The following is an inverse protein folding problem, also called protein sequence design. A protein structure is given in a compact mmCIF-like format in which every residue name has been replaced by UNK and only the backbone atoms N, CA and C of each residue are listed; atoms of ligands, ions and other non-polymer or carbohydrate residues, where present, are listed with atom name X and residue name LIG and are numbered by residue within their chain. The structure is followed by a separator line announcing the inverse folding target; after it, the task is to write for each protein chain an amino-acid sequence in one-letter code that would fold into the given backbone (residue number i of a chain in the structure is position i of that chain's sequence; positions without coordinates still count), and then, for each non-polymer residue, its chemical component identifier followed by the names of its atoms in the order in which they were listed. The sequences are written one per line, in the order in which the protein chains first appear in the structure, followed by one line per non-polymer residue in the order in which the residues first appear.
data_IF_785692719245
#
_entry.id   IF_785692719245
#
_cell.length_a   1.000
_cell.length_b   1.000
_cell.length_c   1.000
_cell.angle_alpha   90.00
_cell.angle_beta   90.00
_cell.angle_gamma   90.00
#
_symmetry.space_group_name_H-M   'P 1'
#
loop_
_entity.id
_entity.type
_entity.pdbx_description
1 polymer ?
#
# COMPACT_ATOMS: atom_id res chain seq x y z
N UNK A 1 -0.45 -18.01 -27.79
CA UNK A 1 -0.94 -16.30 -26.79
C UNK A 1 -1.17 -15.63 -27.96
N UNK A 2 -1.84 -14.74 -28.84
CA UNK A 2 -1.47 -13.71 -29.65
C UNK A 2 -1.03 -12.08 -29.61
N UNK A 3 0.03 -12.02 -29.89
CA UNK A 3 0.99 -10.94 -29.90
C UNK A 3 -0.39 -9.36 -29.94
N UNK A 4 -0.46 -8.94 -29.07
CA UNK A 4 -0.62 -7.72 -29.03
C UNK A 4 -0.02 -6.41 -28.88
N UNK A 5 0.20 -6.07 -30.99
CA UNK A 5 1.30 -5.05 -30.85
C UNK A 5 1.22 -3.68 -30.07
N UNK A 6 2.28 -3.59 -29.77
CA UNK A 6 2.10 -2.24 -28.99
C UNK A 6 1.63 -0.82 -29.63
N UNK A 7 0.78 -0.12 -29.15
CA UNK A 7 -0.20 1.03 -29.33
C UNK A 7 0.98 2.25 -28.85
N UNK A 8 2.04 2.47 -29.85
CA UNK A 8 2.82 3.47 -29.99
C UNK A 8 1.89 5.27 -29.90
N UNK A 9 0.73 5.14 -30.64
CA UNK A 9 0.48 6.83 -30.05
C UNK A 9 0.18 6.44 -28.58
N UNK A 10 -0.52 5.92 -27.70
CA UNK A 10 -0.98 5.85 -26.59
C UNK A 10 0.31 5.50 -25.53
N UNK A 11 0.90 5.18 -26.15
CA UNK A 11 2.32 5.15 -25.50
C UNK A 11 3.22 6.54 -25.52
N UNK A 12 3.01 7.04 -26.85
CA UNK A 12 4.07 8.61 -27.09
C UNK A 12 2.89 9.75 -26.30
N UNK A 13 1.40 9.18 -25.88
CA UNK A 13 0.70 10.57 -24.85
C UNK A 13 0.94 10.13 -23.58
N UNK A 14 1.08 8.99 -22.94
CA UNK A 14 1.95 8.54 -21.64
C UNK A 14 3.03 9.00 -21.40
N UNK A 15 3.47 9.28 -22.07
CA UNK A 15 5.52 9.86 -22.18
C UNK A 15 5.05 11.21 -22.22
N UNK A 16 4.09 12.19 -22.75
CA UNK A 16 3.91 13.51 -22.51
C UNK A 16 3.60 13.84 -21.41
N UNK A 17 2.43 13.43 -20.72
CA UNK A 17 1.84 14.18 -19.80
C UNK A 17 2.49 13.09 -18.24
N UNK A 18 3.61 13.05 -18.44
CA UNK A 18 4.83 12.39 -17.47
C UNK A 18 6.12 13.53 -17.61
N UNK A 19 6.03 14.49 -18.21
CA UNK A 19 7.26 15.32 -17.83
C UNK A 19 6.99 16.10 -16.06
N UNK A 20 7.75 15.51 -15.40
CA UNK A 20 8.65 16.22 -14.21
C UNK A 20 7.22 16.41 -13.28
N UNK A 21 7.11 15.96 -11.94
CA UNK A 21 8.18 15.45 -11.14
C UNK A 21 7.55 13.68 -10.79
N UNK A 22 7.65 12.96 -11.97
CA UNK A 22 7.43 11.58 -11.97
C UNK A 22 8.33 10.53 -11.56
N UNK A 23 8.75 10.54 -10.55
CA UNK A 23 9.85 9.68 -9.61
C UNK A 23 8.82 8.97 -8.82
N UNK A 24 8.73 7.41 -8.83
CA UNK A 24 8.25 6.46 -7.79
C UNK A 24 9.11 6.29 -6.90
N UNK A 25 8.24 6.82 -6.07
CA UNK A 25 8.95 7.10 -4.37
C UNK A 25 8.52 5.96 -3.70
N UNK A 26 9.36 5.06 -3.04
CA UNK A 26 9.29 3.70 -2.34
C UNK A 26 9.87 3.66 -0.90
N UNK A 27 8.74 3.50 0.09
CA UNK A 27 9.26 3.36 1.31
C UNK A 27 8.85 1.90 1.97
N UNK A 28 8.92 1.55 3.50
CA UNK A 28 8.70 0.67 4.12
C UNK A 28 8.04 1.46 5.64
N UNK A 29 6.66 0.71 5.82
CA UNK A 29 6.53 0.90 7.10
C UNK A 29 7.14 0.10 8.51
N UNK A 30 7.97 -0.26 9.07
CA UNK A 30 8.20 -1.49 10.21
C UNK A 30 6.81 -1.90 11.35
N UNK A 31 6.53 -2.95 11.81
CA UNK A 31 6.15 -2.71 13.01
C UNK A 31 6.56 -2.61 14.57
N UNK A 32 7.88 -2.02 14.15
CA UNK A 32 7.99 -0.65 15.34
C UNK A 32 7.04 0.57 15.48
N UNK A 33 6.22 0.65 16.58
CA UNK A 33 6.03 1.78 17.09
C UNK A 33 6.89 3.46 17.46
N UNK A 34 6.48 5.05 16.73
CA UNK A 34 7.31 5.25 17.44
C UNK A 34 6.52 6.53 17.76
N UNK A 35 5.49 6.82 18.28
CA UNK A 35 4.64 7.29 19.34
C UNK A 35 4.14 6.65 20.65
N UNK A 36 4.47 7.35 21.63
CA UNK A 36 4.34 6.56 23.25
C UNK A 36 2.63 6.86 23.66
N UNK A 37 1.81 7.88 23.07
CA UNK A 37 0.55 7.26 23.30
C UNK A 37 -0.58 7.93 22.27
N UNK A 38 -1.45 6.93 22.10
CA UNK A 38 -2.40 7.62 20.95
C UNK A 38 -3.55 6.64 21.36
N UNK A 39 -3.43 6.44 22.59
CA UNK A 39 -4.94 5.69 23.23
C UNK A 39 -6.25 6.80 23.12
N UNK A 40 -7.61 5.63 22.49
CA UNK A 40 -8.12 6.15 21.91
C UNK A 40 -9.26 6.18 23.71
N UNK A 41 -10.17 7.49 24.03
CA UNK A 41 -11.15 7.76 25.20
C UNK A 41 -12.17 8.66 24.12
N UNK A 42 -13.44 8.46 25.48
CA UNK A 42 -14.33 8.89 25.52
C UNK A 42 -14.36 10.52 24.69
N UNK A 43 -13.71 11.78 25.34
CA UNK A 43 -13.21 12.51 24.80
C UNK A 43 -12.81 12.60 22.92
N UNK A 44 -11.81 11.30 23.31
CA UNK A 44 -11.15 11.13 21.83
C UNK A 44 -11.62 10.16 21.40
N UNK A 45 -12.25 9.80 21.16
CA UNK A 45 -13.18 8.69 20.33
C UNK A 45 -12.93 8.77 18.98
N UNK A 46 -12.82 7.08 18.37
CA UNK A 46 -12.30 7.07 16.70
C UNK A 46 -14.00 6.55 16.39
N UNK A 47 -14.23 6.95 15.05
CA UNK A 47 -15.60 6.81 14.50
C UNK A 47 -15.57 5.73 12.93
N UNK A 48 -15.64 5.21 12.92
CA UNK A 48 -15.72 4.14 11.62
C UNK A 48 -16.97 3.49 11.01
N UNK A 49 -16.92 3.89 9.74
CA UNK A 49 -17.86 3.61 8.96
C UNK A 49 -18.87 2.34 9.14
N UNK A 50 -17.85 1.37 8.68
CA UNK A 50 -17.97 -0.35 8.35
C UNK A 50 -16.82 -0.85 9.38
N UNK A 51 -17.08 -2.84 9.26
CA UNK A 51 -16.49 -3.28 9.74
C UNK A 51 -15.15 -3.48 8.68
N UNK A 52 -15.38 -3.14 7.74
CA UNK A 52 -14.31 -3.40 6.48
C UNK A 52 -13.29 -2.09 6.35
N UNK A 53 -14.22 -0.49 7.07
CA UNK A 53 -13.53 0.39 6.93
C UNK A 53 -12.54 0.22 8.45
N UNK A 54 -12.75 -0.32 9.62
CA UNK A 54 -12.56 -0.58 10.92
C UNK A 54 -11.74 -1.27 10.63
N UNK A 55 -11.64 -2.66 10.24
CA UNK A 55 -10.42 -3.96 9.40
C UNK A 55 -9.35 -3.42 9.01
N UNK A 56 -9.57 -2.25 7.91
CA UNK A 56 -8.39 -1.95 6.90
C UNK A 56 -8.00 -0.81 7.67
N UNK A 57 -8.73 0.12 7.99
CA UNK A 57 -7.96 1.47 8.98
C UNK A 57 -7.70 1.07 9.97
N UNK A 58 -8.06 0.37 11.42
CA UNK A 58 -7.46 0.09 12.69
C UNK A 58 -5.68 0.17 12.47
N UNK A 59 -5.22 -0.79 11.93
CA UNK A 59 -4.29 -0.98 11.63
C UNK A 59 -3.08 -0.09 11.10
N UNK A 60 -3.99 1.03 10.71
CA UNK A 60 -3.07 1.98 9.64
C UNK A 60 -3.06 3.46 10.41
N UNK A 61 -4.36 3.70 11.64
CA UNK A 61 -4.56 5.09 12.40
C UNK A 61 -4.12 4.76 13.39
N UNK A 62 -3.85 3.34 14.03
CA UNK A 62 -3.40 3.43 15.59
C UNK A 62 -2.22 2.32 15.90
N UNK A 63 -1.50 1.80 14.67
CA UNK A 63 -0.52 1.50 14.53
C UNK A 63 1.12 2.65 13.89
N UNK A 64 1.00 3.67 14.36
CA UNK A 64 2.15 4.77 14.06
C UNK A 64 3.46 4.43 13.41
N UNK A 65 3.47 3.69 12.70
CA UNK A 65 4.60 2.12 12.03
C UNK A 65 5.99 3.35 11.81
N UNK A 66 6.97 3.44 12.60
CA UNK A 66 8.25 3.98 12.17
C UNK A 66 8.45 3.49 10.73
N UNK A 67 8.81 4.32 9.85
CA UNK A 67 8.74 4.16 8.15
C UNK A 67 9.89 4.60 7.98
N UNK A 68 10.31 3.31 6.81
CA UNK A 68 11.69 3.87 6.49
C UNK A 68 11.95 4.55 5.13
N UNK A 69 12.50 5.46 4.66
CA UNK A 69 12.51 5.48 3.50
C UNK A 69 13.58 5.09 2.50
N UNK A 70 12.94 4.16 1.16
CA UNK A 70 14.24 3.19 0.45
C UNK A 70 14.58 3.97 -0.65
N UNK A 71 13.78 5.10 -1.37
CA UNK A 71 14.33 5.84 -2.00
C UNK A 71 13.55 6.23 -3.30
N UNK A 72 13.97 6.25 -4.54
CA UNK A 72 13.83 6.48 -5.62
C UNK A 72 13.59 6.08 -7.00
N UNK A 73 12.63 5.86 -7.71
CA UNK A 73 12.65 4.99 -9.15
C UNK A 73 12.40 6.50 -10.44
N UNK A 74 13.58 6.96 -10.85
CA UNK A 74 13.49 7.93 -12.12
C UNK A 74 13.46 6.81 -13.44
N UNK A 75 13.05 8.16 -14.55
CA UNK A 75 13.36 7.36 -15.77
C UNK A 75 13.83 8.26 -16.67
N UNK A 76 15.01 7.52 -17.18
CA UNK A 76 16.16 8.12 -17.87
C UNK A 76 15.37 8.19 -19.37
N UNK A 77 15.43 9.57 -19.88
CA UNK A 77 14.64 9.34 -21.47
C UNK A 77 15.83 8.76 -22.23
N UNK A 78 15.74 7.77 -23.07
CA UNK A 78 17.30 7.52 -24.16
C UNK A 78 16.03 6.94 -25.10
N UNK A 79 16.20 8.20 -26.72
CA UNK A 79 15.29 8.16 -27.65
C UNK A 79 13.85 8.35 -27.25
N UNK A 80 13.33 7.17 -27.65
CA UNK A 80 12.09 6.88 -27.35
C UNK A 80 11.65 6.05 -26.13
N UNK A 81 12.45 5.67 -25.45
CA UNK A 81 12.23 4.92 -24.40
C UNK A 81 12.52 5.61 -22.95
N UNK A 82 11.77 4.97 -22.15
CA UNK A 82 11.93 5.57 -20.81
C UNK A 82 12.45 4.42 -19.77
N UNK A 83 13.69 4.42 -19.31
CA UNK A 83 14.41 3.67 -18.63
C UNK A 83 14.21 3.31 -16.98
N UNK A 84 14.04 2.87 -16.39
CA UNK A 84 13.73 2.99 -14.86
C UNK A 84 15.20 3.13 -14.32
N UNK A 85 15.54 3.75 -13.18
CA UNK A 85 16.88 4.09 -12.46
C UNK A 85 16.31 3.79 -11.31
N UNK A 86 16.92 3.04 -10.02
CA UNK A 86 16.64 3.30 -9.21
C UNK A 86 17.77 4.19 -8.22
N UNK A 87 17.43 4.85 -7.51
CA UNK A 87 18.33 5.68 -6.79
C UNK A 87 17.79 5.29 -5.01
N UNK A 88 18.60 4.40 -4.70
CA UNK A 88 18.37 3.74 -3.02
C UNK A 88 18.63 5.20 -2.27
N UNK A 89 18.07 5.15 -1.14
CA UNK A 89 18.64 6.04 0.25
C UNK A 89 19.89 5.70 0.38
N UNK A 90 20.97 6.77 0.90
CA UNK A 90 21.97 5.83 1.51
C UNK A 90 21.99 6.36 3.03
N UNK A 91 22.27 5.04 3.86
CA UNK A 91 22.27 5.38 5.14
C UNK A 91 23.74 5.75 5.74
N UNK A 92 24.63 6.25 5.32
CA UNK A 92 25.67 6.94 5.44
C UNK A 92 25.84 7.67 7.33
N UNK A 93 25.02 8.08 7.41
CA UNK A 93 24.68 8.93 8.51
C UNK A 93 23.58 7.92 9.67
N UNK A 94 23.50 6.94 9.76
CA UNK A 94 22.17 6.35 10.22
C UNK A 94 22.55 6.62 11.98
N UNK A 95 23.49 6.40 12.33
CA UNK A 95 23.59 6.74 14.07
C UNK A 95 23.14 7.71 14.03
N UNK A 96 23.30 8.80 13.74
CA UNK A 96 23.23 10.36 13.60
C UNK A 96 21.90 10.62 13.60
N UNK A 97 21.19 9.99 12.79
CA UNK A 97 19.89 10.28 12.43
C UNK A 97 18.91 9.57 13.15
N UNK A 98 19.68 8.89 13.60
CA UNK A 98 18.78 7.95 14.99
C UNK A 98 18.79 8.82 16.07
N UNK A 99 19.75 9.61 16.44
CA UNK A 99 20.38 10.41 17.76
C UNK A 99 18.80 11.61 17.43
N UNK A 100 18.38 11.91 16.42
CA UNK A 100 17.04 13.15 16.01
C UNK A 100 15.68 12.60 16.67
N UNK A 101 15.57 11.18 16.30
CA UNK A 101 14.58 10.46 16.93
C UNK A 101 13.87 11.16 18.38
N UNK A 102 12.77 11.50 18.26
CA UNK A 102 12.93 12.20 19.87
C UNK A 102 11.66 11.14 20.54
N UNK A 103 11.05 10.30 20.59
CA UNK A 103 10.54 8.95 21.30
C UNK A 103 10.99 8.25 21.13
N UNK A 104 11.13 6.96 22.36
CA UNK A 104 11.56 5.80 21.96
C UNK A 104 10.30 5.12 20.74
N UNK A 105 11.65 4.20 20.53
CA UNK A 105 11.08 3.06 19.29
C UNK A 105 10.65 1.66 20.28
N UNK A 106 9.89 1.17 20.22
CA UNK A 106 8.94 0.45 21.02
C UNK A 106 8.04 -0.54 20.24
N UNK A 107 7.74 -1.90 20.94
CA UNK A 107 7.05 -3.02 20.20
C UNK A 107 5.82 -3.31 20.98
N UNK A 108 4.55 -2.84 20.53
CA UNK A 108 3.65 -3.30 21.19
C UNK A 108 3.07 -4.74 22.11
N UNK A 109 3.08 -5.00 22.90
CA UNK A 109 2.29 -6.47 23.51
C UNK A 109 1.14 -6.82 23.25
N UNK A 110 0.25 -7.36 23.08
CA UNK A 110 -0.87 -7.78 22.77
C UNK A 110 -1.51 -7.40 24.28
N UNK A 111 -2.86 -6.84 23.72
CA UNK A 111 -3.03 -5.77 25.17
C UNK A 111 -4.50 -7.27 25.73
N UNK A 112 -3.90 -7.46 26.96
CA UNK A 112 -4.86 -8.25 27.93
C UNK A 112 -6.33 -8.01 28.46
N UNK A 113 -6.77 -6.98 28.18
CA UNK A 113 -8.07 -6.63 28.27
C UNK A 113 -8.68 -6.45 26.86
N UNK A 114 -8.28 -7.06 25.59
CA UNK A 114 -8.38 -6.96 24.06
C UNK A 114 -10.10 -7.35 24.32
N UNK A 115 -10.91 -6.44 23.87
CA UNK A 115 -12.63 -6.47 23.58
C UNK A 115 -12.60 -6.56 22.37
N UNK A 116 -13.36 -7.25 21.16
CA UNK A 116 -13.38 -7.18 19.96
C UNK A 116 -14.19 -5.67 19.95
N UNK A 117 -14.14 -4.66 19.04
CA UNK A 117 -15.03 -3.99 18.89
C UNK A 117 -16.58 -3.99 18.56
N UNK A 118 -17.61 -3.75 18.68
CA UNK A 118 -19.03 -3.81 18.47
C UNK A 118 -19.37 -2.78 17.64
N UNK A 119 -20.24 -3.26 16.59
CA UNK A 119 -21.13 -2.10 15.72
C UNK A 119 -22.18 -1.33 16.67
N UNK A 120 -22.30 -0.42 16.84
CA UNK A 120 -23.05 0.97 17.25
C UNK A 120 -24.57 0.33 17.32
N UNK A 121 -25.25 0.26 18.20
CA UNK A 121 -26.85 -0.38 17.60
C UNK A 121 -27.46 1.07 17.34
N UNK A 122 -28.21 0.66 16.14
CA UNK A 122 -29.12 1.51 15.47
C UNK A 122 -29.97 2.27 16.91
N UNK A 123 -29.49 3.91 16.35
CA UNK A 123 -30.08 4.75 17.54
C UNK A 123 -32.02 4.67 17.44
N UNK A 124 -32.90 3.99 18.25
CA UNK A 124 -34.38 4.03 17.89
C UNK A 124 -34.52 5.52 17.96
N UNK A 125 -35.66 5.54 16.78
CA UNK A 125 -35.80 7.27 16.34
C UNK A 125 -36.93 7.45 17.78
N UNK A 126 -36.36 8.38 18.23
CA UNK A 126 -36.65 9.26 19.83
C UNK A 126 -38.64 9.81 19.28
N UNK A 127 -39.62 8.89 19.59
CA UNK A 127 -40.71 9.00 19.47
C UNK A 127 -41.24 10.41 19.74
N UNK A 128 -41.73 11.29 19.05
CA UNK A 128 -42.20 12.76 19.15
C UNK A 128 -42.74 13.04 20.52
N UNK A 129 -41.89 14.11 21.32
CA UNK A 129 -42.55 15.19 21.77
C UNK A 129 -41.10 16.11 22.02
N UNK A 130 -40.62 17.13 21.51
CA UNK A 130 -39.88 17.91 21.35
C UNK A 130 -40.81 18.96 20.33
N UNK A 131 -41.13 20.44 20.30
CA UNK A 131 -41.87 21.00 19.58
C UNK A 131 -40.62 21.86 18.87
N UNK A 132 -41.12 21.68 17.51
CA UNK A 132 -40.20 22.03 16.38
C UNK A 132 -39.41 23.39 15.64
N UNK A 133 -39.49 23.86 17.50
CA UNK A 133 -38.93 25.73 16.79
C UNK A 133 -37.37 25.79 17.27
N UNK A 134 -36.84 25.35 17.68
CA UNK A 134 -35.65 25.49 17.83
C UNK A 134 -34.19 24.54 17.32
N UNK A 135 -34.34 24.00 16.39
CA UNK A 135 -33.20 23.09 16.00
C UNK A 135 -32.71 23.86 14.76
N UNK A 136 -31.64 23.80 14.85
CA UNK A 136 -30.04 24.65 13.62
C UNK A 136 -30.58 23.17 12.42
N UNK A 137 -30.85 23.63 11.20
CA UNK A 137 -30.71 22.96 10.30
C UNK A 137 -28.96 21.77 10.11
N UNK A 138 -28.52 22.11 10.79
CA UNK A 138 -27.03 20.54 11.28
C UNK A 138 -27.66 19.91 12.37
N UNK A 139 -28.81 20.16 12.63
CA UNK A 139 -29.48 19.20 13.73
C UNK A 139 -30.36 18.21 13.24
N UNK A 140 -31.10 18.85 12.62
CA UNK A 140 -32.04 17.74 11.03
C UNK A 140 -31.34 17.17 10.31
N UNK A 141 -30.38 17.92 10.06
CA UNK A 141 -29.01 17.24 9.17
C UNK A 141 -28.45 15.91 9.84
N UNK A 142 -28.04 15.97 11.22
CA UNK A 142 -27.48 14.87 12.20
C UNK A 142 -29.01 13.78 12.27
N UNK A 143 -30.27 14.09 12.03
CA UNK A 143 -31.48 13.29 12.66
C UNK A 143 -32.03 12.41 11.07
N UNK A 144 -31.67 13.15 10.09
CA UNK A 144 -31.88 12.31 9.05
C UNK A 144 -30.68 11.86 8.34
N UNK A 145 -29.32 11.85 9.16
CA UNK A 145 -28.17 10.63 8.97
C UNK A 145 -29.31 9.50 10.04
N UNK A 146 -30.12 8.59 9.42
CA UNK A 146 -30.09 7.07 10.31
C UNK A 146 -29.07 6.51 10.05
N UNK A 147 -28.41 6.38 11.47
CA UNK A 147 -27.08 6.41 11.74
C UNK A 147 -26.97 4.66 11.46
N UNK A 148 -26.20 4.80 10.40
CA UNK A 148 -26.29 3.71 9.54
C UNK A 148 -25.48 2.41 10.06
N UNK A 149 -26.59 1.38 9.61
CA UNK A 149 -26.29 -0.55 9.86
C UNK A 149 -24.78 -0.52 9.54
N UNK A 150 -24.26 -0.78 10.85
CA UNK A 150 -22.88 -1.13 11.04
C UNK A 150 -21.10 0.00 11.20
N UNK A 151 -21.80 0.96 11.71
CA UNK A 151 -20.66 2.26 12.54
C UNK A 151 -20.12 1.65 13.59
N UNK A 152 -18.67 1.85 13.81
CA UNK A 152 -17.80 1.53 14.89
C UNK A 152 -17.67 2.80 15.86
N UNK A 153 -17.62 2.78 16.97
CA UNK A 153 -17.08 4.01 18.08
C UNK A 153 -16.17 2.98 18.85
N UNK A 154 -15.03 3.89 18.69
CA UNK A 154 -13.69 3.20 20.00
C UNK A 154 -13.63 4.20 20.34
N UNK A 155 -13.96 4.00 21.79
CA UNK A 155 -13.94 5.51 22.70
C UNK A 155 -12.72 4.58 24.06
N UNK A 156 -12.27 3.63 24.27
CA UNK A 156 -11.62 3.14 24.81
C UNK A 156 -10.22 1.99 24.48
N UNK A 157 -8.92 2.09 25.44
CA UNK A 157 -7.78 1.52 24.68
C UNK A 157 -8.16 -0.78 24.66
N UNK A 158 -9.22 -0.54 25.20
CA UNK A 158 -9.43 -2.02 25.41
C UNK A 158 -9.97 -2.48 23.86
N UNK A 159 -10.75 -1.70 23.11
CA UNK A 159 -10.85 -1.93 21.68
C UNK A 159 -9.41 -2.14 20.52
N UNK A 160 -8.35 -2.53 21.24
CA UNK A 160 -6.92 -2.56 20.14
C UNK A 160 -6.37 -3.74 21.04
N UNK A 161 -6.45 -4.34 19.56
CA UNK A 161 -5.62 -5.77 19.90
C UNK A 161 -3.99 -5.43 20.29
N UNK A 162 -3.43 -4.80 20.56
CA UNK A 162 -2.30 -4.72 20.66
C UNK A 162 -2.30 -2.96 21.54
N UNK A 163 -1.44 -3.16 22.34
CA UNK A 163 -1.25 -1.58 23.37
C UNK A 163 -1.04 0.03 22.20
N UNK A 164 -1.74 0.59 22.40
CA UNK A 164 -1.65 2.21 22.30
C UNK A 164 -0.79 2.70 23.12
N UNK A 165 -0.35 2.83 24.48
CA UNK A 165 0.62 3.57 24.82
C UNK A 165 1.68 2.68 25.17
N UNK A 166 2.96 3.49 25.82
CA UNK A 166 4.13 2.40 26.58
C UNK A 166 3.27 2.15 27.84
N UNK A 167 3.58 0.84 28.39
CA UNK A 167 3.09 0.03 29.80
C UNK A 167 4.50 -0.45 30.47
N UNK A 168 4.16 -0.80 31.44
CA UNK A 168 5.66 -0.96 32.54
C UNK A 168 6.28 -2.54 31.80
N UNK A 169 5.80 -3.36 30.79
CA UNK A 169 5.85 -4.49 30.46
C UNK A 169 5.97 -4.35 28.62
N UNK A 170 6.12 -3.50 28.27
CA UNK A 170 6.42 -2.93 26.59
C UNK A 170 7.90 -3.04 26.35
N UNK A 171 8.41 -3.75 25.60
CA UNK A 171 9.90 -3.64 24.88
C UNK A 171 9.95 -2.54 23.76
N UNK A 172 10.80 -1.57 25.02
CA UNK A 172 11.61 -0.23 24.78
C UNK A 172 12.89 -0.77 23.77
N UNK A 173 13.17 0.02 22.65
CA UNK A 173 14.54 -0.77 21.36
C UNK A 173 15.09 -0.16 21.85
N UNK A 174 16.82 -0.59 22.00
CA UNK A 174 17.83 0.08 22.20
C UNK A 174 18.74 0.62 21.05
N UNK A 175 19.35 1.65 20.64
CA UNK A 175 20.00 2.45 19.68
C UNK A 175 20.79 0.80 19.22
N UNK A 176 21.72 0.01 19.60
CA UNK A 176 22.10 -1.01 18.91
C UNK A 176 20.90 -2.19 18.36
N UNK A 177 19.52 -2.32 18.54
CA UNK A 177 18.40 -3.15 18.32
C UNK A 177 17.86 -2.34 17.37
N UNK A 178 17.96 -0.99 17.03
CA UNK A 178 17.24 -0.17 15.81
C UNK A 178 18.09 -0.21 14.82
N UNK A 179 19.30 0.18 14.96
CA UNK A 179 20.26 0.11 13.68
C UNK A 179 20.24 -1.37 13.11
N UNK A 180 20.36 -2.48 13.86
CA UNK A 180 20.68 -3.46 13.34
C UNK A 180 19.33 -3.89 12.36
N UNK A 181 18.31 -3.64 13.07
CA UNK A 181 16.81 -3.98 12.59
C UNK A 181 16.71 -3.08 11.19
N UNK A 182 16.91 -1.43 11.46
CA UNK A 182 17.20 -1.12 10.12
C UNK A 182 18.09 -0.93 9.14
N UNK A 183 18.91 -1.64 9.29
CA UNK A 183 19.74 -1.96 8.37
C UNK A 183 19.39 -3.33 7.91
N UNK A 184 19.02 -4.04 8.52
CA UNK A 184 18.72 -5.28 7.88
C UNK A 184 17.11 -4.95 6.81
N UNK A 185 16.52 -4.49 7.55
CA UNK A 185 15.41 -4.09 6.31
C UNK A 185 15.48 -3.11 5.21
N UNK A 186 16.35 -2.62 5.38
CA UNK A 186 16.53 -1.56 4.56
C UNK A 186 17.90 -2.37 3.71
N UNK A 187 18.60 -2.85 3.95
CA UNK A 187 19.43 -3.28 3.08
C UNK A 187 19.10 -4.21 2.08
N UNK A 188 18.21 -5.13 2.89
CA UNK A 188 17.43 -6.58 1.92
C UNK A 188 16.38 -6.02 0.94
N UNK A 189 15.69 -4.93 1.48
CA UNK A 189 14.31 -4.03 0.63
C UNK A 189 15.25 -3.08 -0.73
N UNK A 190 16.33 -2.59 -0.18
CA UNK A 190 17.18 -1.91 -1.31
C UNK A 190 17.89 -2.73 -2.56
N UNK A 191 18.39 -4.18 -1.87
CA UNK A 191 18.63 -4.94 -2.75
C UNK A 191 18.00 -5.53 -3.60
N UNK A 192 16.76 -5.96 -3.00
CA UNK A 192 16.04 -6.52 -4.20
C UNK A 192 15.08 -5.81 -5.03
N UNK A 193 14.97 -4.12 -4.52
CA UNK A 193 14.30 -3.42 -5.65
C UNK A 193 15.63 -3.50 -6.38
N UNK A 194 16.69 -3.16 -6.25
CA UNK A 194 18.06 -2.56 -7.17
C UNK A 194 18.39 -4.03 -8.40
N UNK A 195 17.99 -5.31 -7.55
CA UNK A 195 18.38 -6.50 -8.46
C UNK A 195 16.93 -6.16 -10.10
N UNK A 196 16.14 -6.47 -9.17
CA UNK A 196 15.05 -6.16 -10.13
C UNK A 196 15.35 -5.22 -11.11
N UNK A 197 14.98 -4.01 -10.80
CA UNK A 197 15.35 -2.47 -11.92
C UNK A 197 16.63 -3.19 -12.98
N UNK A 198 17.51 -3.76 -12.35
CA UNK A 198 19.19 -3.87 -13.06
C UNK A 198 18.50 -4.60 -13.53
N UNK A 199 17.82 -6.26 -13.39
CA UNK A 199 17.33 -6.81 -14.41
C UNK A 199 16.47 -7.06 -15.69
N UNK A 200 15.57 -5.58 -15.33
CA UNK A 200 15.00 -5.22 -16.56
C UNK A 200 15.50 -4.44 -17.50
N UNK A 201 16.61 -3.97 -16.87
CA UNK A 201 17.31 -2.93 -17.60
C UNK A 201 18.75 -3.79 -18.46
N UNK A 202 19.07 -5.02 -17.60
CA UNK A 202 19.50 -5.72 -19.13
C UNK A 202 18.99 -7.04 -19.77
N UNK A 203 17.53 -6.71 -19.26
CA UNK A 203 16.84 -7.56 -20.28
C UNK A 203 15.78 -6.92 -21.33
N UNK A 204 16.27 -5.13 -21.32
CA UNK A 204 15.97 -4.44 -22.02
C UNK A 204 14.04 -4.34 -21.68
N UNK A 205 13.08 -4.74 -20.89
CA UNK A 205 12.14 -4.78 -20.63
C UNK A 205 12.15 -5.81 -19.09
N UNK A 206 10.28 -5.99 -19.30
CA UNK A 206 9.82 -7.20 -17.82
C UNK A 206 9.82 -8.38 -18.81
N UNK A 207 10.77 -9.47 -18.60
CA UNK A 207 10.10 -10.54 -18.86
C UNK A 207 9.05 -11.33 -18.20
N UNK A 208 7.85 -11.56 -18.46
CA UNK A 208 6.66 -11.87 -18.00
C UNK A 208 7.12 -13.84 -17.96
N UNK A 209 5.61 -14.82 -17.28
CA UNK A 209 5.64 -15.84 -17.10
C UNK A 209 4.48 -15.77 -18.21
N UNK A 210 4.54 -16.51 -19.27
CA UNK A 210 3.32 -16.88 -20.05
C UNK A 210 3.07 -17.87 -20.72
N UNK A 211 2.20 -18.68 -20.73
CA UNK A 211 1.51 -20.07 -20.98
C UNK A 211 1.27 -20.09 -22.44
N UNK A 212 1.93 -20.96 -23.27
CA UNK A 212 1.79 -21.39 -24.12
C UNK A 212 1.59 -23.20 -24.42
N UNK A 213 0.77 -23.34 -25.40
CA UNK A 213 0.28 -24.49 -25.80
C UNK A 213 1.90 -25.42 -25.42
N UNK A 214 2.88 -25.54 -26.08
CA UNK A 214 4.17 -25.89 -25.71
C UNK A 214 4.46 -25.98 -24.32
N UNK A 215 4.15 -25.06 -23.47
CA UNK A 215 4.05 -25.07 -21.71
C UNK A 215 3.29 -26.22 -21.50
N UNK A 216 1.69 -25.78 -21.91
CA UNK A 216 0.69 -26.72 -21.50
C UNK A 216 1.35 -28.32 -21.54
N UNK A 217 1.63 -28.76 -22.70
CA UNK A 217 2.11 -30.25 -23.19
C UNK A 217 3.60 -30.71 -22.21
N UNK A 218 4.07 -29.66 -21.89
CA UNK A 218 5.45 -29.99 -20.62
C UNK A 218 4.77 -30.20 -19.79
N UNK A 219 4.27 -29.51 -19.25
CA UNK A 219 3.63 -29.36 -18.10
C UNK A 219 2.67 -31.05 -17.63
N UNK A 220 1.90 -31.04 -18.85
CA UNK A 220 1.41 -32.57 -19.01
C UNK A 220 2.03 -33.94 -19.09
N UNK A 221 3.65 -33.79 -19.94
CA UNK A 221 4.42 -34.64 -20.03
C UNK A 221 4.81 -35.11 -18.50
N UNK A 222 5.15 -33.94 -18.18
CA UNK A 222 5.72 -33.72 -16.41
C UNK A 222 4.25 -34.56 -15.62
N UNK A 223 3.53 -34.42 -15.42
CA UNK A 223 2.29 -34.50 -14.92
C UNK A 223 2.34 -33.80 -13.41
N UNK A 224 2.60 -32.53 -13.94
CA UNK A 224 1.93 -31.49 -13.54
C UNK A 224 0.10 -30.96 -13.50
N UNK A 225 0.39 -31.12 -14.97
CA UNK A 225 -1.10 -31.23 -15.20
C UNK A 225 -1.44 -32.70 -15.77
N UNK A 226 -2.81 -33.13 -15.84
CA UNK A 226 -3.46 -34.10 -16.12
C UNK A 226 -3.58 -34.21 -17.65
N UNK A 227 -3.64 -35.04 -18.86
CA UNK A 227 -3.85 -34.40 -20.41
C UNK A 227 -4.98 -34.24 -20.37
N UNK A 228 -5.90 -34.31 -19.13
CA UNK A 228 -7.37 -33.39 -19.96
C UNK A 228 -7.33 -31.57 -19.62
N UNK A 229 -6.70 -31.37 -18.35
CA UNK A 229 -6.12 -30.52 -18.56
C UNK A 229 -5.04 -29.57 -19.14
N UNK A 230 -4.15 -30.09 -19.69
CA UNK A 230 -3.59 -29.41 -20.84
C UNK A 230 -4.40 -29.41 -21.74
N UNK A 231 -5.04 -30.02 -22.21
CA UNK A 231 -6.25 -29.80 -23.31
C UNK A 231 -7.36 -28.60 -23.33
N UNK A 232 -7.72 -28.86 -21.97
CA UNK A 232 -9.01 -27.47 -21.61
C UNK A 232 -8.21 -26.47 -21.32
N UNK A 233 -6.87 -26.31 -20.80
CA UNK A 233 -6.27 -25.19 -21.09
C UNK A 233 -6.33 -24.42 -22.20
N UNK A 234 -5.60 -24.95 -23.04
CA UNK A 234 -5.24 -24.85 -24.48
C UNK A 234 -7.01 -24.29 -25.05
N UNK A 235 -8.08 -25.11 -24.78
CA UNK A 235 -9.11 -24.62 -25.30
C UNK A 235 -9.62 -23.44 -24.66
N UNK A 236 -8.94 -23.20 -24.08
CA UNK A 236 -9.74 -21.84 -22.90
C UNK A 236 -11.16 -22.47 -22.18
N UNK A 237 -11.35 -23.57 -22.10
CA UNK A 237 -12.56 -24.20 -21.32
C UNK A 237 -12.70 -24.06 -20.22
N UNK A 238 -11.69 -24.35 -19.06
CA UNK A 238 -11.86 -24.27 -17.88
C UNK A 238 -10.79 -22.82 -17.07
N UNK A 239 -11.95 -22.89 -15.84
CA UNK A 239 -11.32 -21.79 -15.30
C UNK A 239 -9.59 -22.18 -14.38
N UNK A 240 -8.39 -21.16 -14.39
CA UNK A 240 -7.48 -22.02 -13.48
C UNK A 240 -8.12 -22.18 -12.11
N UNK A 241 -7.61 -22.94 -11.16
CA UNK A 241 -7.72 -23.41 -9.92
C UNK A 241 -6.02 -22.25 -9.19
N UNK A 242 -6.52 -21.12 -8.30
CA UNK A 242 -5.22 -21.17 -8.32
C UNK A 242 -4.06 -21.48 -7.47
N UNK A 243 -4.46 -22.65 -6.93
CA UNK A 243 -3.24 -24.04 -6.35
C UNK A 243 -2.81 -24.75 -7.69
N UNK A 244 -3.09 -24.89 -8.60
CA UNK A 244 -2.60 -25.36 -10.07
C UNK A 244 -1.53 -24.27 -10.56
N UNK A 245 -2.27 -23.48 -11.00
CA UNK A 245 -1.91 -22.01 -11.45
C UNK A 245 -0.74 -21.76 -11.03
N UNK A 246 -0.63 -21.77 -9.57
CA UNK A 246 0.85 -21.54 -8.78
C UNK A 246 1.55 -22.21 -9.00
N UNK A 247 1.26 -23.57 -8.97
CA UNK A 247 2.44 -24.97 -9.32
C UNK A 247 2.93 -24.69 -10.74
N UNK A 248 2.43 -24.37 -11.58
CA UNK A 248 2.95 -24.24 -12.92
C UNK A 248 3.50 -22.57 -13.04
N UNK A 249 3.31 -21.71 -12.57
CA UNK A 249 4.07 -20.58 -12.45
C UNK A 249 5.47 -20.16 -11.69
N UNK A 250 5.80 -21.47 -10.49
CA UNK A 250 6.68 -21.83 -9.75
C UNK A 250 7.19 -22.81 -10.35
N UNK A 251 6.95 -23.75 -11.27
CA UNK A 251 7.86 -24.48 -12.28
C UNK A 251 8.55 -23.93 -12.96
N UNK A 252 7.72 -22.66 -13.81
CA UNK A 252 8.13 -21.26 -15.09
C UNK A 252 9.65 -20.56 -14.05
N UNK A 253 9.05 -20.09 -13.01
CA UNK A 253 10.26 -19.74 -12.41
C UNK A 253 11.81 -20.39 -11.82
N UNK A 254 11.27 -21.34 -11.30
CA UNK A 254 12.23 -22.74 -11.28
C UNK A 254 13.11 -22.55 -12.27
N UNK A 255 12.89 -22.89 -13.29
CA UNK A 255 13.37 -23.17 -14.57
C UNK A 255 14.07 -22.01 -15.58
N UNK A 256 13.53 -20.67 -14.96
CA UNK A 256 13.62 -19.33 -15.43
C UNK A 256 13.64 -19.42 -16.66
N UNK A 257 12.24 -20.47 -17.34
CA UNK A 257 11.58 -20.16 -18.32
C UNK A 257 10.34 -18.80 -18.63
N UNK A 258 10.98 -18.27 -18.80
CA UNK A 258 9.81 -16.93 -19.41
C UNK A 258 9.94 -17.14 -20.94
N UNK A 259 8.66 -16.82 -21.37
CA UNK A 259 8.61 -17.03 -22.67
C UNK A 259 9.97 -16.11 -23.66
N UNK A 260 10.62 -16.05 -24.22
CA UNK A 260 11.45 -15.39 -25.04
C UNK A 260 10.80 -14.43 -26.01
N UNK A 261 10.08 -14.72 -26.44
CA UNK A 261 9.05 -14.39 -27.31
C UNK A 261 8.38 -13.24 -27.03
N UNK A 262 8.01 -12.82 -25.58
CA UNK A 262 7.07 -11.68 -25.39
C UNK A 262 7.66 -11.30 -24.30
N UNK A 263 8.00 -10.32 -24.77
CA UNK A 263 9.06 -9.07 -23.87
C UNK A 263 8.21 -8.11 -23.90
N UNK A 264 8.08 -7.47 -22.13
CA UNK A 264 6.83 -6.40 -22.10
C UNK A 264 8.17 -5.25 -21.82
N UNK A 265 8.72 -4.55 -23.08
CA UNK A 265 9.56 -3.72 -23.70
C UNK A 265 9.48 -2.31 -22.84
N UNK A 266 10.48 -1.55 -23.15
CA UNK A 266 10.53 0.06 -22.62
C UNK A 266 9.31 1.21 -23.12
N UNK A 267 9.05 0.51 -24.76
CA UNK A 267 7.88 0.78 -25.74
C UNK A 267 7.14 0.70 -25.53
N UNK A 268 6.62 -0.53 -24.67
CA UNK A 268 5.16 -1.19 -24.25
C UNK A 268 4.14 0.05 -23.63
N UNK A 269 3.16 -0.06 -24.24
CA UNK A 269 1.84 0.77 -23.40
C UNK A 269 1.74 0.29 -21.81
N UNK A 270 2.07 -0.94 -21.91
CA UNK A 270 1.93 -1.36 -20.16
C UNK A 270 3.32 -1.73 -19.48
N UNK A 271 4.28 -1.32 -19.96
CA UNK A 271 5.59 -1.83 -19.49
C UNK A 271 5.20 -0.84 -18.30
N UNK A 272 5.51 0.24 -17.64
CA UNK A 272 4.84 1.08 -16.58
C UNK A 272 3.92 0.88 -15.53
N UNK A 273 2.80 0.05 -16.38
CA UNK A 273 2.18 -0.31 -15.57
C UNK A 273 2.04 -1.68 -14.51
N UNK A 274 2.86 -2.46 -15.29
CA UNK A 274 3.73 -3.48 -14.60
C UNK A 274 4.84 -2.82 -13.68
N UNK A 275 5.35 -2.29 -13.86
CA UNK A 275 6.55 -2.02 -13.19
C UNK A 275 6.20 -1.19 -12.26
N UNK A 276 5.04 -0.31 -11.72
CA UNK A 276 4.27 0.21 -10.57
C UNK A 276 3.67 -0.28 -9.72
N UNK A 277 2.30 -1.64 -10.48
CA UNK A 277 1.95 -2.79 -9.89
C UNK A 277 2.74 -4.01 -9.13
N UNK A 278 3.59 -4.19 -9.24
CA UNK A 278 4.50 -5.27 -8.96
C UNK A 278 5.50 -4.59 -7.69
N UNK A 279 5.64 -3.36 -8.15
CA UNK A 279 6.11 -2.83 -6.38
C UNK A 279 4.81 -2.27 -5.59
N UNK A 280 3.84 -2.12 -5.62
CA UNK A 280 2.55 -1.46 -5.17
C UNK A 280 2.63 -1.43 -3.65
N UNK A 281 2.94 -2.51 -2.90
CA UNK A 281 3.46 -2.62 -1.28
C UNK A 281 4.53 -1.97 -0.91
N UNK A 282 5.31 -0.76 -1.57
CA UNK A 282 6.20 0.08 -1.54
C UNK A 282 5.90 1.29 -2.02
N UNK A 283 4.64 1.49 -2.48
CA UNK A 283 4.47 2.66 -3.48
C UNK A 283 3.88 3.90 -2.31
N UNK A 284 5.30 4.53 -1.81
CA UNK A 284 4.81 5.37 -1.36
C UNK A 284 4.80 7.08 -1.65
N UNK A 285 2.96 7.65 -0.95
CA UNK A 285 2.16 8.54 -1.46
C UNK A 285 2.79 9.80 -2.37
N UNK A 286 2.67 10.62 -2.98
CA UNK A 286 3.33 11.09 -4.16
C UNK A 286 3.82 11.87 -3.63
N UNK A 287 2.76 12.98 -2.99
CA UNK A 287 3.19 13.81 -2.11
C UNK A 287 3.71 14.15 -0.83
N UNK A 288 3.54 12.38 -0.26
CA UNK A 288 5.01 12.51 0.54
C UNK A 288 6.53 11.71 -0.03
N UNK A 289 6.37 11.49 -0.89
CA UNK A 289 7.88 11.42 -1.47
C UNK A 289 9.09 11.94 -1.72
N UNK A 290 7.71 13.59 -2.71
CA UNK A 290 8.88 14.61 -2.86
C UNK A 290 8.69 14.84 -1.78
N UNK A 291 8.19 15.19 -0.75
CA UNK A 291 8.64 15.78 0.33
C UNK A 291 9.98 15.11 1.07
N UNK A 292 9.54 14.24 1.40
CA UNK A 292 10.66 13.16 1.86
C UNK A 292 12.47 13.28 0.72
N UNK A 293 11.79 13.52 0.02
CA UNK A 293 13.41 13.66 -0.47
C UNK A 293 14.03 15.46 -0.65
N UNK A 294 12.65 16.15 -0.37
CA UNK A 294 13.34 17.30 -0.23
C UNK A 294 13.74 17.51 1.28
N UNK A 295 13.20 17.11 1.88
CA UNK A 295 13.85 17.26 3.90
C UNK A 295 15.21 16.13 3.98
N UNK A 296 15.31 15.35 2.84
CA UNK A 296 16.72 14.20 3.01
C UNK A 296 15.82 13.30 4.23
N UNK A 297 14.68 13.65 4.80
CA UNK A 297 14.42 12.72 5.84
C UNK A 297 15.37 11.15 5.70
N UNK A 298 15.20 10.47 6.72
CA UNK A 298 15.62 8.67 5.90
C UNK A 298 14.03 7.91 6.93
N UNK A 299 13.45 9.08 7.70
CA UNK A 299 12.05 8.54 8.60
C UNK A 299 11.21 9.30 8.30
N UNK A 300 10.22 8.40 8.22
CA UNK A 300 8.65 9.29 8.24
C UNK A 300 8.55 10.55 9.60
N UNK A 301 8.51 11.20 9.41
CA UNK A 301 8.04 12.90 10.01
C UNK A 301 7.62 12.77 11.51
N UNK A 302 6.84 11.75 11.85
CA UNK A 302 6.55 11.77 13.66
C UNK A 302 7.06 11.18 14.24
N UNK A 303 8.80 10.23 13.38
CA UNK A 303 9.90 9.89 14.15
C UNK A 303 10.70 10.77 15.16
N UNK A 304 10.62 12.00 14.26
CA UNK A 304 11.60 13.35 14.43
C UNK A 304 10.56 14.24 15.85
N UNK A 305 9.69 14.09 15.70
CA UNK A 305 8.47 15.11 16.45
C UNK A 305 8.53 14.12 18.27
N UNK A 306 8.84 15.33 19.49
CA UNK A 306 8.26 15.06 20.34
C UNK A 306 7.11 14.94 20.95
N UNK A 307 6.35 13.32 20.55
CA UNK A 307 5.18 13.37 21.08
C UNK A 307 4.33 13.79 22.53
N UNK A 308 5.35 14.01 23.91
CA UNK A 308 4.98 14.57 24.86
C UNK A 308 4.27 15.65 24.53
N UNK A 309 4.30 16.30 23.90
CA UNK A 309 3.84 17.78 23.35
C UNK A 309 2.67 17.82 22.38
N UNK A 310 2.78 16.99 21.89
CA UNK A 310 1.39 16.77 20.59
C UNK A 310 0.89 15.80 20.37
N UNK A 311 -0.36 15.97 20.64
CA UNK A 311 -1.64 15.02 20.58
C UNK A 311 -1.64 14.08 19.01
N UNK A 312 -1.44 13.53 18.95
CA UNK A 312 -2.04 12.54 17.58
C UNK A 312 -2.57 12.96 16.75
N UNK A 313 -3.95 13.85 17.05
CA UNK A 313 -5.01 13.97 16.11
C UNK A 313 -4.56 15.64 15.27
N UNK A 314 -3.89 16.12 16.30
CA UNK A 314 -2.88 17.62 15.58
C UNK A 314 -1.70 17.08 15.22
N UNK A 315 -1.30 15.94 15.02
CA UNK A 315 0.23 15.53 13.94
C UNK A 315 0.31 15.90 12.76
N UNK A 316 -1.06 16.15 12.12
CA UNK A 316 -0.91 16.49 10.77
C UNK A 316 -0.88 18.36 10.83
N UNK A 317 -1.50 19.14 11.90
CA UNK A 317 -1.18 20.38 11.59
C UNK A 317 0.40 20.60 11.86
N UNK A 318 1.03 19.63 12.83
CA UNK A 318 2.40 19.78 13.53
C UNK A 318 3.36 19.93 12.78
N UNK A 319 3.45 19.31 11.85
CA UNK A 319 4.07 18.84 10.66
C UNK A 319 3.77 19.68 9.20
N UNK A 320 2.73 19.77 9.04
CA UNK A 320 2.56 21.30 8.19
C UNK A 320 3.11 22.54 8.57
N UNK A 321 2.90 22.64 9.99
CA UNK A 321 3.71 23.82 10.55
C UNK A 321 4.77 23.90 10.50
N UNK A 322 5.41 22.93 11.08
CA UNK A 322 7.40 22.48 11.09
C UNK A 322 8.08 22.82 9.70
N UNK A 323 7.19 21.92 8.65
CA UNK A 323 7.66 22.53 6.91
C UNK A 323 7.28 23.11 6.50
N UNK A 324 6.47 24.48 6.60
CA UNK A 324 5.79 25.21 6.04
C UNK A 324 6.25 25.39 4.88
N UNK A 325 7.88 26.02 5.55
CA UNK A 325 8.62 26.46 4.18
C UNK A 325 9.12 25.80 3.43
N UNK A 326 9.41 24.48 3.17
CA UNK A 326 9.61 23.48 2.74
C UNK A 326 8.34 22.92 1.59
N UNK A 327 7.41 23.26 2.48
CA UNK A 327 5.88 22.95 1.45
C UNK A 327 5.79 24.06 0.22
N UNK A 328 6.11 25.44 0.56
CA UNK A 328 5.90 26.36 -0.22
C UNK A 328 7.00 25.95 -1.25
N UNK A 329 8.19 25.59 -0.39
CA UNK A 329 9.15 25.56 -1.53
C UNK A 329 9.22 24.23 -2.71
N UNK A 330 8.64 23.37 -2.43
CA UNK A 330 8.03 22.36 -3.26
C UNK A 330 7.04 22.64 -4.09
N UNK A 331 6.11 23.87 -3.75
CA UNK A 331 5.26 24.70 -4.55
C UNK A 331 3.30 24.12 -3.96
N UNK A 332 3.73 23.61 -2.75
CA UNK A 332 2.46 23.39 -2.09
C UNK A 332 1.88 24.51 -1.63
N UNK A 333 0.53 25.25 -2.26
CA UNK A 333 0.10 26.34 -1.56
C UNK A 333 -0.66 26.23 -0.25
N UNK A 334 -1.23 27.10 0.76
CA UNK A 334 -2.48 26.91 2.10
C UNK A 334 -3.90 26.91 1.05
N UNK A 335 -4.72 26.25 1.39
CA UNK A 335 -6.18 26.17 0.94
C UNK A 335 -7.29 26.05 2.53
N UNK A 336 -7.77 27.44 2.56
CA UNK A 336 -8.85 27.19 3.40
C UNK A 336 -8.80 28.20 4.44
N UNK A 337 -10.16 28.44 5.50
CA UNK A 337 -10.21 29.43 6.26
C UNK A 337 -9.29 29.02 7.34
N UNK A 338 -8.55 27.91 7.73
CA UNK A 338 -8.01 27.53 8.95
C UNK A 338 -6.58 26.67 8.38
N UNK A 339 -5.80 27.23 7.54
CA UNK A 339 -4.46 27.02 7.13
C UNK A 339 -4.17 25.98 7.68
N UNK A 340 -4.93 25.01 7.25
CA UNK A 340 -4.57 23.45 7.81
C UNK A 340 -4.43 22.72 6.51
N UNK A 341 -4.03 22.83 5.43
CA UNK A 341 -4.42 22.15 3.90
C UNK A 341 -3.53 22.48 3.10
N UNK A 342 -2.24 21.51 2.55
CA UNK A 342 -1.30 22.58 1.47
C UNK A 342 -2.17 21.67 0.52
N UNK A 343 -2.56 22.38 -0.79
CA UNK A 343 -2.22 21.86 -1.95
C UNK A 343 -1.90 22.52 -3.18
N UNK A 344 -0.94 21.36 -4.22
CA UNK A 344 -0.18 21.65 -5.06
C UNK A 344 -0.60 22.54 -6.46
N UNK A 345 -0.16 22.87 -7.62
CA UNK A 345 -0.76 23.34 -9.03
C UNK A 345 -1.85 22.31 -9.70
N UNK A 346 -1.41 20.94 -9.17
CA UNK A 346 -2.20 20.46 -9.56
C UNK A 346 -3.60 19.79 -8.89
N UNK A 347 -3.29 20.45 -7.79
CA UNK A 347 -4.42 19.88 -6.74
C UNK A 347 -4.28 18.59 -6.12
N UNK A 348 -3.00 18.20 -5.96
CA UNK A 348 -2.65 17.20 -5.34
C UNK A 348 -2.54 18.05 -3.63
N UNK A 349 -3.16 16.99 -2.89
CA UNK A 349 -3.64 17.62 -1.55
C UNK A 349 -1.98 16.93 -0.31
N UNK A 350 -1.18 17.49 0.15
CA UNK A 350 -0.56 17.07 1.15
C UNK A 350 -0.99 17.25 2.63
N UNK A 351 -1.31 16.11 3.12
CA UNK A 351 -2.39 15.71 4.36
C UNK A 351 -1.41 14.90 4.75
N UNK A 352 -0.16 14.78 5.96
CA UNK A 352 0.41 14.02 6.32
C UNK A 352 0.55 14.11 7.76
N UNK A 353 -0.03 13.32 8.47
CA UNK A 353 -0.14 12.71 10.11
C UNK A 353 1.30 12.46 10.63
N UNK A 354 2.11 12.52 9.90
CA UNK A 354 3.80 11.99 10.38
C UNK A 354 3.89 10.82 9.73
N UNK A 355 3.14 9.96 9.38
CA UNK A 355 3.23 8.45 9.21
C UNK A 355 3.20 8.48 7.77
N UNK A 356 4.06 7.80 7.12
CA UNK A 356 3.94 7.14 5.39
C UNK A 356 2.94 6.68 5.33
N UNK A 357 1.70 7.01 4.27
CA UNK A 357 0.82 6.63 3.27
C UNK A 357 1.18 6.19 2.12
N UNK A 358 1.04 4.62 1.77
CA UNK A 358 0.85 4.58 0.72
C UNK A 358 -0.08 4.32 -0.43
N UNK A 359 0.19 4.69 -1.89
CA UNK A 359 -0.92 4.99 -2.73
C UNK A 359 -0.21 4.51 -3.81
N UNK A 360 -1.05 3.80 -4.93
CA UNK A 360 -0.99 3.33 -5.78
C UNK A 360 -1.34 4.38 -6.94
N UNK A 361 -2.30 4.71 -6.66
CA UNK A 361 -3.48 5.63 -7.59
C UNK A 361 -2.90 7.33 -7.93
N UNK A 362 -1.92 7.94 -6.87
CA UNK A 362 -0.56 8.58 -7.14
C UNK A 362 -0.22 8.30 -8.57
N UNK A 363 0.21 7.17 -8.86
CA UNK A 363 1.13 6.59 -9.89
C UNK A 363 0.75 6.41 -10.92
N UNK A 364 -0.55 6.68 -11.35
CA UNK A 364 -1.37 6.60 -12.83
C UNK A 364 -2.55 8.31 -13.09
N UNK A 365 -2.31 8.71 -14.22
CA UNK A 365 -3.28 9.85 -14.60
C UNK A 365 -4.14 9.00 -14.70
N UNK A 366 -5.75 10.08 -14.39
CA UNK A 366 -7.14 9.67 -14.27
C UNK A 366 -7.42 8.55 -15.42
N UNK A 367 -7.22 8.42 -16.95
CA UNK A 367 -7.53 7.80 -17.41
C UNK A 367 -6.66 6.75 -17.75
N UNK A 368 -5.16 6.69 -16.94
CA UNK A 368 -4.49 5.62 -17.42
C UNK A 368 -4.50 4.16 -17.67
N UNK A 369 -4.15 3.18 -18.38
CA UNK A 369 -4.37 1.58 -18.73
C UNK A 369 -4.33 0.94 -16.83
N UNK A 370 -5.79 0.86 -16.80
CA UNK A 370 -6.27 0.10 -15.35
C UNK A 370 -6.56 0.72 -14.50
N UNK A 371 -6.27 2.23 -14.56
CA UNK A 371 -7.35 2.96 -13.82
C UNK A 371 -8.73 3.50 -14.58
N UNK A 372 -9.69 3.37 -14.88
CA UNK A 372 -10.48 4.08 -15.51
C UNK A 372 -11.19 5.07 -14.81
N UNK A 373 -11.22 6.05 -15.60
CA UNK A 373 -11.59 7.68 -15.29
C UNK A 373 -13.28 7.36 -15.02
N UNK A 374 -14.34 8.14 -14.65
CA UNK A 374 -15.59 8.55 -14.62
C UNK A 374 -16.18 9.22 -15.42
N UNK A 375 -17.16 8.60 -16.11
CA UNK A 375 -18.14 9.53 -16.83
C UNK A 375 -19.19 9.95 -15.81
N UNK A 376 -19.51 11.13 -16.02
CA UNK A 376 -20.76 11.71 -14.96
C UNK A 376 -21.93 11.77 -15.76
N UNK A 377 -23.02 10.58 -15.72
CA UNK A 377 -24.45 11.14 -16.72
C UNK A 377 -25.40 11.79 -15.57
N UNK A 378 -25.36 13.04 -16.32
CA UNK A 378 -26.64 13.71 -15.82
C UNK A 378 -28.15 13.40 -16.60
N UNK A 379 -28.65 12.84 -15.98
CA UNK A 379 -30.48 12.73 -16.37
C UNK A 379 -31.24 13.97 -15.29
N UNK A 380 -31.77 14.73 -16.02
CA UNK A 380 -32.96 15.18 -15.56
C UNK A 380 -33.98 14.26 -14.49
N UNK A 381 -34.47 14.36 -13.26
CA UNK A 381 -35.09 13.81 -12.34
C UNK A 381 -34.62 12.12 -12.11
N UNK A 382 -33.30 12.31 -12.41
CA UNK A 382 -32.57 11.40 -11.72
C UNK A 382 -31.48 11.79 -10.58
N UNK A 383 -31.23 11.28 -9.23
CA UNK A 383 -30.09 11.70 -8.93
C UNK A 383 -28.98 11.19 -9.61
N UNK A 384 -27.91 12.26 -9.32
CA UNK A 384 -26.52 11.77 -10.33
C UNK A 384 -25.92 10.48 -9.79
N UNK A 385 -25.99 9.85 -11.00
CA UNK A 385 -25.44 8.04 -10.79
C UNK A 385 -24.18 8.72 -10.56
N UNK A 386 -23.76 7.92 -9.64
CA UNK A 386 -22.31 8.03 -9.73
C UNK A 386 -22.03 6.14 -10.21
N UNK A 387 -22.03 6.75 -11.90
CA UNK A 387 -20.90 5.50 -12.11
C UNK A 387 -19.36 5.11 -11.42
N UNK A 388 -19.43 5.17 -10.10
CA UNK A 388 -18.28 4.94 -9.46
C UNK A 388 -17.59 3.79 -10.32
N UNK A 389 -15.67 4.00 -9.10
CA UNK A 389 -15.25 2.31 -9.37
C UNK A 389 -16.55 1.73 -8.83
N UNK A 390 -16.84 0.78 -9.77
CA UNK A 390 -17.28 -0.72 -8.99
C UNK A 390 -16.04 -0.99 -8.42
N UNK A 391 -16.40 -1.44 -7.30
CA UNK A 391 -15.64 -2.36 -6.43
C UNK A 391 -15.05 -3.34 -7.28
N UNK A 392 -15.66 -3.79 -8.60
CA UNK A 392 -16.13 -5.55 -9.03
C UNK A 392 -14.47 -5.50 -9.28
N UNK A 393 -13.71 -4.91 -10.22
CA UNK A 393 -11.82 -5.15 -10.59
C UNK A 393 -11.34 -4.54 -10.65
N UNK A 394 -10.22 -4.10 -9.62
CA UNK A 394 -9.16 -4.34 -9.38
C UNK A 394 -8.48 -4.40 -11.11
N UNK A 395 -7.42 -3.76 -11.41
CA UNK A 395 -6.55 -4.49 -12.72
C UNK A 395 -6.03 -5.48 -12.45
N UNK A 396 -5.29 -5.56 -11.01
CA UNK A 396 -4.64 -5.96 -10.61
C UNK A 396 -5.58 -7.89 -10.40
N UNK A 397 -5.38 -8.78 -10.87
CA UNK A 397 -5.43 -10.22 -10.50
C UNK A 397 -4.33 -11.09 -9.79
N UNK A 398 -4.55 -11.66 -9.16
CA UNK A 398 -3.17 -12.43 -8.37
C UNK A 398 -3.90 -13.95 -7.89
N UNK A 399 -3.05 -14.97 -8.23
CA UNK A 399 -3.13 -16.62 -7.86
C UNK A 399 -2.70 -16.54 -6.59
N UNK A 400 -2.31 -15.55 -6.22
CA UNK A 400 -1.92 -15.82 -4.90
C UNK A 400 -3.09 -15.28 -3.46
N UNK A 401 -4.24 -14.89 -4.12
CA UNK A 401 -5.39 -14.39 -3.22
C UNK A 401 -6.50 -15.55 -2.42
N UNK A 402 -6.09 -15.85 -1.08
CA UNK A 402 -6.85 -16.96 -0.62
C UNK A 402 -7.87 -15.91 0.07
N UNK A 403 -9.38 -16.88 0.36
CA UNK A 403 -10.52 -15.92 1.27
C UNK A 403 -10.45 -16.64 2.04
N UNK A 404 -10.51 -15.76 3.58
CA UNK A 404 -10.21 -16.39 4.72
C UNK A 404 -11.80 -16.86 5.38
N UNK A 405 -12.63 -17.06 4.94
CA UNK A 405 -13.76 -17.81 5.22
C UNK A 405 -14.51 -18.95 4.10
N UNK A 406 -13.46 -19.20 3.12
CA UNK A 406 -13.67 -19.94 1.76
C UNK A 406 -15.14 -19.21 1.23
N UNK A 407 -15.38 -18.40 1.44
CA UNK A 407 -16.90 -17.87 0.15
C UNK A 407 -16.32 -16.47 0.03
N UNK A 408 -16.34 -16.06 -1.04
CA UNK A 408 -16.24 -14.77 -2.03
C UNK A 408 -16.36 -13.25 -1.39
N UNK A 409 -16.66 -13.71 -0.04
CA UNK A 409 -17.32 -12.71 0.77
C UNK A 409 -15.94 -11.75 2.16
N UNK A 410 -15.37 -13.18 1.91
CA UNK A 410 -14.04 -13.06 3.11
C UNK A 410 -13.07 -11.65 3.17
N UNK A 411 -12.61 -11.37 3.91
CA UNK A 411 -11.33 -10.49 3.65
C UNK A 411 -10.01 -11.46 2.79
N UNK A 412 -9.40 -10.81 2.04
CA UNK A 412 -8.89 -11.40 0.54
C UNK A 412 -7.01 -11.40 0.97
N UNK A 413 -6.17 -12.84 1.50
CA UNK A 413 -4.98 -12.24 1.72
C UNK A 413 -4.30 -13.38 0.72
N UNK A 414 -3.23 -12.28 0.64
CA UNK A 414 -2.05 -12.73 -0.73
C UNK A 414 -1.09 -13.61 0.36
N UNK A 415 -1.05 -14.96 -0.27
CA UNK A 415 -0.63 -16.25 0.77
C UNK A 415 0.50 -16.45 -0.18
N UNK A 416 2.09 -16.72 -0.18
CA UNK A 416 3.27 -17.23 -1.03
C UNK A 416 2.70 -18.52 -1.64
N UNK A 417 3.45 -18.80 -2.97
CA UNK A 417 3.73 -19.51 -3.67
C UNK A 417 4.46 -20.80 -2.83
N UNK A 418 4.63 -22.01 -3.33
CA UNK A 418 5.33 -23.26 -2.62
C UNK A 418 6.85 -22.70 -2.58
N UNK A 419 7.37 -21.40 -3.27
CA UNK A 419 8.68 -21.32 -3.98
C UNK A 419 8.81 -19.95 -2.78
N UNK A 420 7.95 -19.41 -2.11
CA UNK A 420 7.68 -18.23 -1.30
C UNK A 420 7.35 -17.23 -2.29
N UNK A 421 6.84 -17.03 -3.40
CA UNK A 421 6.99 -16.17 -4.43
C UNK A 421 5.35 -15.82 -4.95
N UNK A 422 4.88 -14.69 -4.79
CA UNK A 422 4.03 -13.85 -5.23
C UNK A 422 3.55 -13.50 -7.06
N UNK A 423 2.85 -13.46 -7.60
CA UNK A 423 2.38 -13.60 -9.17
C UNK A 423 1.07 -12.30 -9.60
N UNK A 424 0.64 -11.90 -10.22
CA UNK A 424 -0.21 -11.13 -10.69
C UNK A 424 -0.13 -11.10 -12.19
N UNK A 425 -1.42 -10.75 -12.77
CA UNK A 425 -1.55 -10.21 -14.31
C UNK A 425 -2.39 -9.25 -14.28
N UNK A 426 -2.44 -8.61 -15.36
CA UNK A 426 -3.51 -7.03 -15.37
C UNK A 426 -4.47 -7.98 -16.29
N UNK A 427 -5.70 -7.22 -15.92
CA UNK A 427 -6.83 -8.12 -16.41
C UNK A 427 -7.12 -7.67 -17.60
N UNK A 428 -6.28 -6.58 -18.00
CA UNK A 428 -6.00 -6.82 -19.66
C UNK A 428 -5.36 -7.16 -20.41
N UNK A 429 -4.35 -7.81 -19.64
CA UNK A 429 -3.50 -9.03 -20.16
C UNK A 429 -2.92 -10.01 -19.57
N UNK A 430 -4.56 -10.89 -19.65
CA UNK A 430 -4.55 -12.31 -19.32
C UNK A 430 -3.35 -13.25 -19.93
N UNK A 431 -3.32 -14.05 -19.19
CA UNK A 431 -1.92 -15.24 -19.00
C UNK A 431 -0.63 -14.63 -18.95
N UNK A 432 -0.34 -13.44 -18.43
CA UNK A 432 0.89 -12.84 -18.55
C UNK A 432 1.23 -12.17 -17.45
N UNK A 433 1.91 -13.39 -16.73
CA UNK A 433 2.28 -13.14 -14.77
C UNK A 433 3.54 -12.46 -14.88
N UNK A 434 3.62 -11.75 -13.84
CA UNK A 434 4.89 -11.15 -13.49
C UNK A 434 4.96 -11.27 -11.87
N UNK A 435 6.18 -11.21 -11.35
CA UNK A 435 6.42 -11.39 -10.18
C UNK A 435 6.21 -9.83 -9.25
N UNK A 436 5.59 -10.42 -8.48
CA UNK A 436 5.30 -8.83 -7.54
C UNK A 436 5.99 -9.49 -6.33
N UNK A 437 6.66 -7.65 -6.17
CA UNK A 437 7.91 -7.78 -4.98
C UNK A 437 7.31 -7.83 -3.69
N UNK A 438 7.68 -8.51 -2.52
CA UNK A 438 6.81 -7.91 -1.16
C UNK A 438 8.09 -7.80 -0.15
N UNK A 439 7.49 -6.90 0.38
CA UNK A 439 8.67 -6.02 1.18
C UNK A 439 9.34 -6.95 2.64
N UNK A 440 10.73 -7.10 2.46
CA UNK A 440 11.27 -8.09 3.41
C UNK A 440 11.29 -7.45 4.34
N UNK A 441 10.53 -8.40 5.54
CA UNK A 441 10.88 -7.90 7.43
C UNK A 441 12.03 -9.30 7.71
N UNK A 442 12.42 -9.08 8.84
CA UNK A 442 13.42 -10.30 9.69
C UNK A 442 12.56 -11.63 9.82
N UNK A 443 13.29 -12.48 9.94
CA UNK A 443 12.15 -13.85 9.91
C UNK A 443 13.41 -14.55 11.48
N UNK A 444 12.56 -15.36 12.00
CA UNK A 444 12.88 -16.35 13.26
C UNK A 444 14.57 -16.95 12.15
N UNK A 445 14.55 -17.28 11.16
CA UNK A 445 15.48 -17.63 10.36
C UNK A 445 17.05 -16.56 10.47
N UNK A 446 16.71 -15.46 10.34
CA UNK A 446 17.53 -14.74 9.78
C UNK A 446 17.33 -13.17 11.04
N UNK A 447 17.79 -13.67 12.34
CA UNK A 447 17.47 -12.23 13.11
C UNK A 447 18.01 -11.37 13.47
N UNK A 448 18.25 -10.07 13.75
CA UNK A 448 18.78 -8.85 13.88
C UNK A 448 19.52 -8.98 14.93
N UNK A 449 20.84 -8.20 15.21
CA UNK A 449 21.42 -8.22 16.50
C UNK A 449 20.79 -7.73 17.38
N UNK A 450 21.42 -8.64 18.40
CA UNK A 450 20.35 -8.11 19.69
C UNK A 450 18.38 -7.98 19.32
N UNK A 451 18.03 -8.69 18.71
CA UNK A 451 16.68 -9.36 18.68
C UNK A 451 16.67 -10.56 18.98
N UNK A 452 15.18 -11.19 19.68
CA UNK A 452 15.16 -12.37 19.83
C UNK A 452 13.78 -12.57 19.19
N UNK A 453 13.36 -14.31 19.46
CA UNK A 453 11.99 -14.98 18.90
C UNK A 453 10.97 -13.80 19.63
N UNK A 454 11.19 -13.98 20.60
CA UNK A 454 9.99 -12.92 21.26
C UNK A 454 9.62 -11.61 20.96
N UNK A 455 10.64 -10.79 20.13
CA UNK A 455 10.38 -9.27 19.98
C UNK A 455 10.02 -9.57 18.50
N UNK A 456 10.57 -10.65 17.78
CA UNK A 456 10.10 -10.39 16.54
C UNK A 456 8.23 -10.98 16.65
N UNK A 457 8.08 -11.85 17.45
CA UNK A 457 6.36 -12.12 17.34
C UNK A 457 5.79 -10.94 17.86
N UNK A 458 6.13 -9.70 18.61
CA UNK A 458 5.73 -8.75 19.25
C UNK A 458 5.55 -7.33 17.78
N UNK A 459 6.79 -7.87 17.19
CA UNK A 459 6.76 -6.91 15.81
C UNK A 459 5.65 -7.48 15.09
N UNK A 460 5.18 -8.29 15.14
CA UNK A 460 3.48 -9.06 14.79
C UNK A 460 3.63 -9.22 12.89
N UNK A 461 5.09 -9.81 13.19
CA UNK A 461 5.47 -10.30 11.51
C UNK A 461 4.49 -11.58 11.38
N UNK A 462 3.23 -11.47 11.13
CA UNK A 462 1.86 -12.18 10.73
C UNK A 462 2.78 -12.80 9.47
N UNK A 463 3.15 -13.91 9.29
CA UNK A 463 3.96 -14.76 8.46
C UNK A 463 2.85 -14.84 6.97
#
# INVERSE_FOLDING_TARGET
MRFIEPDLEKHKYFLQTRKEPFAIYLAINTNIKSFNNICPSEENSWYFRSKEILENSLNNFYNPKFGIYLGKIIFDKKGNKLMPKYIPTKFENLEEELKKIKNPLWLANKNPNYIKPKPLKPMKPKTKESSSEDLSQLELAIQDVVVSRGDYRITTPNNLEYQCKIEKDTTILNQEQIISYVNAIHSKNVNMIKNYIDTINKDYGIKPFVFSDEIYDELGNLGILTKEQANKFKDKSYIKQEPILLTMLDYLAKQNKKDEDYLISFNDEYFYAYLVWSLKDFLLKLSLGIFQDETKLLFNPAAYMDDTKIHYRNLDQEVNKRYEKILFDIGFGKRGVYDVYFDDYYSYSFGNNGIFKFSIDDYFAYDEIGVKAYEYEYKIGQPPKVIGFDNSKSPFDSPNFVYSDGNYHGSKKLVPSALGKYYFELSYQEEVYIELLRPYYPSIKDLPKGWDNKMLEKANLKL
#
